data_IF_846186690050
#
_entry.id   IF_846186690050
#
_cell.length_a   1.000
_cell.length_b   1.000
_cell.length_c   1.000
_cell.angle_alpha   90.00
_cell.angle_beta   90.00
_cell.angle_gamma   90.00
#
_symmetry.space_group_name_H-M   'P 1'
#
loop_
_entity.id
_entity.type
_entity.pdbx_description
1 polymer ?
#
# COMPACT_ATOMS: atom_id res chain seq x y z
N UNK A 1 -1.17 8.35 12.68
CA UNK A 1 -0.49 7.85 11.42
C UNK A 1 -0.96 9.02 10.39
N UNK A 2 -0.30 9.60 9.38
CA UNK A 2 -0.64 10.02 8.55
C UNK A 2 -1.87 9.30 7.58
N UNK A 3 -2.47 9.75 6.34
CA UNK A 3 -2.93 9.15 5.54
C UNK A 3 -2.09 8.09 4.46
N UNK A 4 -0.68 8.78 4.45
CA UNK A 4 0.01 8.27 3.32
C UNK A 4 0.24 6.83 3.78
N UNK A 5 1.03 6.71 5.25
CA UNK A 5 0.89 5.91 5.87
C UNK A 5 -0.01 4.75 6.28
N UNK A 6 -1.34 5.28 6.57
CA UNK A 6 -2.57 4.12 6.53
C UNK A 6 -2.83 3.59 5.31
N UNK A 7 -2.66 4.42 4.09
CA UNK A 7 -2.60 3.83 2.88
C UNK A 7 -1.64 2.44 2.47
N UNK A 8 -0.11 2.54 3.49
CA UNK A 8 0.90 1.88 2.57
C UNK A 8 0.46 0.38 3.59
N UNK A 9 0.28 0.85 4.77
CA UNK A 9 -0.37 -0.42 5.95
C UNK A 9 -1.43 -1.09 5.57
N UNK A 10 -2.61 -0.25 4.58
CA UNK A 10 -3.58 -0.79 4.09
C UNK A 10 -2.80 -2.02 3.11
N UNK A 11 -2.46 -1.20 2.12
CA UNK A 11 -1.95 -1.89 0.95
C UNK A 11 -1.28 -3.22 1.22
N UNK A 12 -0.06 -3.26 2.03
CA UNK A 12 0.57 -4.49 2.68
C UNK A 12 -0.29 -5.54 2.83
N UNK A 13 -1.43 -5.36 3.99
CA UNK A 13 -1.92 -6.26 4.52
C UNK A 13 -3.10 -6.71 2.97
N UNK A 14 -3.60 -6.00 2.15
CA UNK A 14 -4.25 -6.21 1.23
C UNK A 14 -4.05 -7.20 -0.10
N UNK A 15 -2.31 -6.82 -0.52
CA UNK A 15 -1.52 -7.27 -1.01
C UNK A 15 -0.53 -8.67 -0.59
N UNK A 16 -0.93 -9.13 0.90
CA UNK A 16 -0.27 -10.14 1.35
C UNK A 16 -1.90 -11.11 0.94
N UNK A 17 -2.52 -10.74 0.78
CA UNK A 17 -4.21 -11.60 0.78
C UNK A 17 -4.26 -11.69 -0.91
N UNK A 18 -4.06 -10.68 -1.68
CA UNK A 18 -4.62 -11.26 -2.99
C UNK A 18 -3.76 -10.35 -3.88
N UNK A 19 -2.31 -10.38 -3.76
CA UNK A 19 -1.43 -9.60 -4.62
C UNK A 19 -1.73 -8.66 -5.04
N UNK A 20 -1.16 -8.64 -6.54
CA UNK A 20 -1.46 -8.05 -7.89
C UNK A 20 -3.36 -7.49 -7.91
N UNK A 21 -3.95 -8.59 -7.49
CA UNK A 21 -5.42 -8.46 -7.29
C UNK A 21 -5.75 -7.43 -6.97
N UNK A 22 -4.97 -6.80 -5.88
CA UNK A 22 -5.46 -5.64 -4.76
C UNK A 22 -5.73 -4.58 -5.56
N UNK A 23 -7.35 -3.83 -5.63
CA UNK A 23 -7.18 -2.75 -6.78
C UNK A 23 -7.15 -1.20 -5.55
N UNK A 24 -6.89 0.11 -6.02
CA UNK A 24 -7.32 1.21 -4.99
C UNK A 24 -8.71 1.38 -4.96
N UNK A 25 -9.76 0.76 -5.24
CA UNK A 25 -10.96 0.83 -4.82
C UNK A 25 -10.89 -0.32 -3.38
N UNK A 26 -9.88 -1.17 -3.21
CA UNK A 26 -10.10 -2.06 -2.21
C UNK A 26 -9.30 -0.81 -0.87
N UNK A 27 -8.69 -0.32 -1.32
CA UNK A 27 -8.20 0.33 -0.55
C UNK A 27 -8.17 1.67 -0.15
N UNK A 28 -9.79 2.29 -1.00
CA UNK A 28 -9.91 3.23 -0.44
C UNK A 28 -11.11 2.45 0.08
N UNK A 29 -12.57 1.96 0.22
CA UNK A 29 -12.64 1.43 0.78
C UNK A 29 -12.37 0.99 2.38
N UNK A 30 -11.11 0.35 2.54
CA UNK A 30 -10.66 -0.20 3.50
C UNK A 30 -10.55 1.24 4.64
N UNK A 31 -9.45 2.05 4.09
CA UNK A 31 -8.94 3.45 4.61
C UNK A 31 -10.01 4.51 5.13
N UNK A 32 -11.21 4.38 3.99
CA UNK A 32 -12.35 5.10 4.23
C UNK A 32 -12.08 6.83 3.41
N UNK A 33 -11.43 6.32 2.41
CA UNK A 33 -10.80 8.20 1.88
C UNK A 33 -11.81 7.90 0.12
N UNK A 34 -11.38 8.78 -0.54
CA UNK A 34 -11.84 8.75 -1.98
C UNK A 34 -10.78 8.11 -2.85
N UNK A 35 -10.50 7.15 -3.97
CA UNK A 35 -9.90 6.84 -4.67
C UNK A 35 -8.67 7.94 -5.43
N UNK A 36 -9.57 9.26 -5.69
CA UNK A 36 -8.50 10.43 -5.61
C UNK A 36 -7.80 10.68 -4.84
N UNK A 37 -8.15 10.57 -3.46
CA UNK A 37 -7.23 11.01 -2.43
C UNK A 37 -5.65 10.35 -2.12
N UNK A 38 -6.02 9.19 -2.73
CA UNK A 38 -4.96 8.08 -2.67
C UNK A 38 -4.04 8.33 -3.50
N UNK A 39 -4.31 9.13 -4.88
CA UNK A 39 -3.56 9.26 -6.25
C UNK A 39 -3.03 10.75 -5.25
N UNK A 40 -3.40 11.68 -4.39
CA UNK A 40 -2.58 12.69 -4.05
C UNK A 40 -1.58 12.55 -3.33
N UNK A 41 -1.72 11.27 -2.73
CA UNK A 41 -0.46 10.73 -2.22
C UNK A 41 0.56 10.05 -2.96
N UNK A 42 0.18 9.00 -3.77
CA UNK A 42 0.57 8.20 -4.29
C UNK A 42 0.75 8.37 -6.27
N UNK A 43 1.81 8.38 -6.73
CA UNK A 43 1.30 8.33 -8.68
C UNK A 43 0.74 7.35 -9.24
N UNK A 44 0.80 5.94 -8.56
CA UNK A 44 0.47 4.98 -8.87
C UNK A 44 0.53 3.77 -7.93
N UNK A 45 -0.23 2.60 -8.56
CA UNK A 45 -0.90 1.25 -7.62
C UNK A 45 1.46 0.49 -7.81
N UNK A 46 1.52 0.94 -8.49
CA UNK A 46 3.20 0.01 -8.72
C UNK A 46 3.65 1.08 -7.69
N UNK A 47 3.52 2.04 -7.71
CA UNK A 47 4.98 3.05 -6.63
C UNK A 47 4.52 2.49 -5.17
N UNK A 48 3.24 2.34 -4.91
CA UNK A 48 2.57 1.69 -3.64
C UNK A 48 3.10 0.24 -3.79
N UNK A 49 2.89 -0.13 -4.20
CA UNK A 49 3.38 -1.93 -4.63
C UNK A 49 4.75 -2.30 -3.87
N UNK A 50 5.75 -0.88 -4.98
CA UNK A 50 7.21 -0.82 -4.72
C UNK A 50 7.89 -0.42 -3.34
N UNK A 51 7.20 0.36 -2.98
CA UNK A 51 7.41 0.60 -1.56
C UNK A 51 7.34 -0.52 -0.72
N UNK A 52 5.73 -1.35 -0.38
CA UNK A 52 5.82 -2.47 0.28
C UNK A 52 6.68 -3.63 0.16
N UNK A 53 7.09 -3.85 -0.99
CA UNK A 53 7.98 -4.86 -1.33
C UNK A 53 9.19 -4.53 -0.80
N UNK A 54 9.95 -3.01 -0.93
CA UNK A 54 11.35 -2.46 -0.82
C UNK A 54 11.56 -2.46 0.93
N UNK A 55 9.94 -2.00 1.69
CA UNK A 55 9.82 -2.16 3.25
C UNK A 55 10.28 -3.17 3.47
N UNK A 56 9.22 -4.69 2.83
CA UNK A 56 9.43 -6.10 3.52
C UNK A 56 10.71 -6.54 3.02
N UNK A 57 11.40 -6.37 1.99
CA UNK A 57 12.54 -7.09 1.43
C UNK A 57 13.65 -6.28 2.65
N UNK A 58 13.85 -5.15 2.75
CA UNK A 58 14.89 -4.27 3.67
C UNK A 58 14.69 -4.97 5.23
N UNK A 59 13.19 -5.21 5.68
CA UNK A 59 12.88 -5.34 6.86
C UNK A 59 13.92 -6.95 7.05
N UNK A 60 13.57 -7.89 5.67
CA UNK A 60 13.95 -9.21 6.10
C UNK A 60 15.55 -9.02 6.52
N UNK A 61 16.39 -8.63 5.33
CA UNK A 61 17.72 -8.13 5.08
C UNK A 61 18.05 -8.14 6.08
N UNK A 62 17.53 -6.73 7.46
CA UNK A 62 18.02 -6.59 8.86
C UNK A 62 18.19 -7.88 9.83
N UNK A 63 17.17 -8.49 9.40
CA UNK A 63 16.93 -9.80 10.47
C UNK A 63 17.81 -10.75 10.19
N UNK A 64 17.91 -11.17 9.31
CA UNK A 64 19.34 -12.09 9.10
C UNK A 64 20.85 -11.56 9.49
#
# INVERSE_FOLDING_TARGET
MDKKEEILVTMTELFAQKGYNTSMSDISKKVGIKVQSIYSHYESKDQIVYLVLKKEIFTLLYFF
#
